data_IF_380985641054
#
_entry.id   IF_380985641054
#
_cell.length_a   1.000
_cell.length_b   1.000
_cell.length_c   1.000
_cell.angle_alpha   90.00
_cell.angle_beta   90.00
_cell.angle_gamma   90.00
#
_symmetry.space_group_name_H-M   'P 1'
#
loop_
_entity.id
_entity.type
_entity.pdbx_description
1 polymer ?
#
# COMPACT_ATOMS: atom_id res chain seq x y z
N UNK A 1 10.59 21.76 -13.25
CA UNK A 1 8.88 21.09 -13.11
C UNK A 1 9.43 19.56 -12.43
N UNK A 2 8.44 19.38 -11.09
CA UNK A 2 8.11 18.08 -10.64
C UNK A 2 7.90 16.58 -11.57
N UNK A 3 8.92 15.80 -11.52
CA UNK A 3 8.67 14.93 -12.76
C UNK A 3 7.51 14.76 -12.27
N UNK A 4 6.14 14.60 -13.37
CA UNK A 4 4.82 13.33 -12.94
C UNK A 4 4.94 12.27 -12.76
N UNK A 5 5.00 11.38 -11.77
CA UNK A 5 4.65 10.05 -11.98
C UNK A 5 3.71 9.32 -12.75
N UNK A 6 3.88 8.25 -13.03
CA UNK A 6 3.76 7.76 -14.57
C UNK A 6 2.17 7.13 -13.70
N UNK A 7 0.89 7.35 -15.03
CA UNK A 7 0.18 6.63 -14.73
C UNK A 7 -0.15 5.22 -13.85
N UNK A 8 -0.65 4.87 -12.99
CA UNK A 8 -1.05 3.57 -12.51
C UNK A 8 -1.32 2.54 -13.83
N UNK A 9 -1.60 1.44 -14.12
CA UNK A 9 -1.83 0.69 -14.83
C UNK A 9 -3.12 0.12 -14.69
N UNK A 10 -2.61 -0.92 -13.48
CA UNK A 10 -3.30 -1.60 -12.51
C UNK A 10 -4.49 -1.28 -11.48
N UNK A 11 -5.78 -1.84 -11.35
CA UNK A 11 -6.86 -1.41 -10.68
C UNK A 11 -6.58 -2.10 -8.94
N UNK A 12 -5.79 -3.05 -8.90
CA UNK A 12 -5.64 -3.69 -7.62
C UNK A 12 -4.41 -3.23 -7.03
N UNK A 13 -4.94 -2.98 -5.65
CA UNK A 13 -3.72 -1.97 -4.53
C UNK A 13 -2.44 -2.46 -4.88
N UNK A 14 -2.23 -4.06 -4.46
CA UNK A 14 -0.74 -4.49 -4.38
C UNK A 14 -0.50 -4.84 -5.46
N UNK A 15 -0.60 -4.28 -6.71
CA UNK A 15 -0.62 -4.23 -7.72
C UNK A 15 -0.32 -2.62 -8.14
N UNK A 16 -0.56 -1.61 -7.83
CA UNK A 16 -0.28 -0.27 -8.01
C UNK A 16 0.70 -0.02 -7.38
N UNK A 17 0.79 -0.89 -6.08
CA UNK A 17 2.31 -0.65 -4.95
C UNK A 17 3.32 -1.04 -5.57
N UNK A 18 3.86 -2.18 -6.24
CA UNK A 18 4.51 -3.14 -7.03
C UNK A 18 4.81 -1.85 -8.36
N UNK A 19 3.94 -1.44 -9.08
CA UNK A 19 3.99 -0.58 -10.27
C UNK A 19 5.26 0.63 -9.66
N UNK A 20 4.87 1.27 -8.54
CA UNK A 20 4.97 2.16 -8.09
C UNK A 20 6.78 2.43 -7.19
N UNK A 21 7.09 0.96 -6.64
CA UNK A 21 7.97 0.58 -6.15
C UNK A 21 9.05 0.13 -7.17
N UNK A 22 9.03 -0.71 -8.05
CA UNK A 22 9.59 -0.60 -9.59
C UNK A 22 10.00 0.82 -10.46
N UNK A 23 8.96 1.17 -9.95
CA UNK A 23 9.29 2.61 -10.81
C UNK A 23 10.45 3.43 -10.57
N UNK A 24 10.74 3.16 -8.83
CA UNK A 24 11.08 3.96 -8.26
C UNK A 24 12.58 3.17 -7.70
N UNK A 25 12.95 2.18 -8.49
CA UNK A 25 14.31 1.57 -8.67
C UNK A 25 14.05 0.51 -7.15
N UNK A 26 13.51 0.25 -6.27
CA UNK A 26 13.30 -0.45 -5.30
C UNK A 26 13.84 -1.39 -5.47
N UNK A 27 14.53 -2.41 -4.54
CA UNK A 27 14.94 -3.79 -4.36
C UNK A 27 14.01 -4.56 -4.48
N UNK A 28 14.00 -5.89 -4.97
CA UNK A 28 12.65 -6.69 -5.13
C UNK A 28 12.56 -6.84 -3.36
N UNK A 29 13.22 -6.95 -2.55
CA UNK A 29 13.34 -7.06 -1.06
C UNK A 29 12.66 -6.26 -0.42
N UNK A 30 12.67 -4.54 -0.58
CA UNK A 30 11.52 -4.11 -0.42
C UNK A 30 10.54 -3.97 -0.43
N UNK A 31 10.41 -4.60 -2.35
CA UNK A 31 8.94 -4.26 -2.93
C UNK A 31 7.99 -5.95 -1.49
N UNK A 32 8.64 -6.94 -1.11
CA UNK A 32 8.14 -7.82 -0.59
C UNK A 32 7.95 -7.05 1.00
N UNK A 33 8.85 -6.46 1.44
CA UNK A 33 8.26 -6.04 2.81
C UNK A 33 7.16 -5.20 2.61
N UNK A 34 6.84 -4.07 1.65
CA UNK A 34 6.22 -3.00 1.43
C UNK A 34 5.10 -3.86 1.05
N UNK A 35 4.28 -4.79 0.50
CA UNK A 35 3.48 -5.72 -0.04
C UNK A 35 3.03 -5.98 1.26
N UNK A 36 3.96 -7.09 2.08
CA UNK A 36 3.32 -7.44 3.09
C UNK A 36 2.74 -6.60 4.38
N UNK A 37 3.68 -5.60 4.50
CA UNK A 37 3.18 -4.17 5.07
C UNK A 37 1.41 -4.05 4.98
N UNK A 38 1.42 -3.87 4.10
CA UNK A 38 0.37 -3.20 2.99
C UNK A 38 -0.50 -4.19 3.50
N UNK A 39 -0.27 -5.72 3.20
CA UNK A 39 -1.66 -6.28 2.98
C UNK A 39 -2.14 -6.78 4.85
N UNK A 40 -0.77 -6.62 5.59
CA UNK A 40 -0.99 -7.03 6.50
C UNK A 40 -1.63 -5.91 7.40
N UNK A 41 -1.69 -4.58 7.32
CA UNK A 41 -2.78 -3.36 7.12
C UNK A 41 -3.94 -3.64 6.97
N UNK A 42 -4.31 -3.59 5.84
CA UNK A 42 -5.55 -3.83 5.16
C UNK A 42 -6.73 -4.39 5.72
N UNK A 43 -5.74 -6.06 6.20
CA UNK A 43 -6.59 -7.11 6.47
C UNK A 43 -6.75 -7.10 8.53
N UNK A 44 -5.44 -6.36 9.35
CA UNK A 44 -5.77 -6.38 10.03
C UNK A 44 -6.85 -5.36 10.60
N UNK A 45 -7.16 -4.11 10.18
CA UNK A 45 -8.78 -3.24 9.95
C UNK A 45 -9.38 -4.09 9.80
N UNK A 46 -9.79 -4.99 8.39
CA UNK A 46 -10.89 -5.83 8.10
C UNK A 46 -10.91 -6.82 9.05
N UNK A 47 -10.50 -7.19 10.19
CA UNK A 47 -10.65 -8.36 10.84
C UNK A 47 -12.22 -8.49 11.21
N UNK A 48 -12.60 -7.60 11.31
CA UNK A 48 -14.54 -6.92 11.87
C UNK A 48 -15.41 -7.51 10.51
N UNK A 49 -14.79 -7.81 9.76
CA UNK A 49 -15.80 -8.00 8.48
C UNK A 49 -15.98 -7.20 6.98
N UNK A 50 -15.51 -6.07 7.32
CA UNK A 50 -15.43 -5.28 6.33
C UNK A 50 -13.92 -4.55 5.84
N UNK A 51 -13.64 -4.80 4.97
CA UNK A 51 -12.04 -5.15 4.29
C UNK A 51 -12.90 -3.55 3.47
N UNK A 52 -11.36 -1.79 4.03
CA UNK A 52 -11.38 -0.77 3.62
C UNK A 52 -10.54 -0.26 2.76
N UNK A 53 -10.42 0.11 1.82
CA UNK A 53 -9.47 0.48 1.00
C UNK A 53 -8.24 1.96 1.58
N UNK A 54 -7.56 1.63 1.57
CA UNK A 54 -6.22 2.38 2.82
C UNK A 54 -6.04 3.53 2.14
N UNK A 55 -6.72 4.42 0.92
CA UNK A 55 -6.81 5.44 0.56
C UNK A 55 -8.24 6.17 1.38
N UNK A 56 -9.22 5.47 2.14
CA UNK A 56 -10.14 6.05 2.76
C UNK A 56 -9.61 5.83 4.36
N UNK A 57 -8.58 5.44 4.74
CA UNK A 57 -7.63 5.21 6.28
C UNK A 57 -7.04 6.27 6.05
N UNK A 58 -6.64 6.83 7.62
CA UNK A 58 -6.17 7.76 7.81
C UNK A 58 -5.04 7.34 9.11
N UNK A 59 -4.45 8.80 9.83
CA UNK A 59 -3.60 8.68 10.86
C UNK A 59 -3.94 7.72 11.90
N UNK A 60 -5.29 8.13 12.21
CA UNK A 60 -5.92 7.45 13.71
C UNK A 60 -5.85 5.50 13.32
N UNK A 61 -5.76 4.96 12.01
CA UNK A 61 -5.87 3.88 12.22
C UNK A 61 -4.77 3.24 11.85
N UNK A 62 -3.65 4.27 10.93
CA UNK A 62 -2.29 3.82 10.99
C UNK A 62 -1.50 3.94 12.81
N UNK A 63 -1.77 4.77 13.75
CA UNK A 63 -1.55 4.73 15.06
C UNK A 63 -2.60 3.26 15.49
N UNK A 64 -3.49 3.12 15.51
CA UNK A 64 -4.21 1.81 15.90
C UNK A 64 -3.01 0.48 15.77
N UNK A 65 -2.59 1.03 14.37
CA UNK A 65 -2.33 -0.43 14.18
C UNK A 65 -0.81 -0.93 14.57
N UNK A 66 -0.06 0.40 14.63
CA UNK A 66 1.12 0.55 15.40
C UNK A 66 1.55 0.33 16.97
N UNK A 67 0.29 0.21 17.42
CA UNK A 67 -0.25 -0.33 19.27
C UNK A 67 -0.55 -2.03 19.30
#
# INVERSE_FOLDING_TARGET
>A
MKPRNPPLHTIRLLDQVRERIRYLHYSLSTEKVYLYWVRFFVRWHGRHGTMTHPREMGASQVEAFLT
#
